data_IF_964495621909
#
_entry.id   IF_964495621909
#
_cell.length_a   1.000
_cell.length_b   1.000
_cell.length_c   1.000
_cell.angle_alpha   90.00
_cell.angle_beta   90.00
_cell.angle_gamma   90.00
#
_symmetry.space_group_name_H-M   'P 1'
#
loop_
_entity.id
_entity.type
_entity.pdbx_description
1 polymer ?
#
# COMPACT_ATOMS: atom_id res chain seq x y z
N UNK A 1 26.75 -2.38 7.20
CA UNK A 1 25.68 -1.16 7.10
C UNK A 1 24.71 -1.08 7.27
N UNK A 2 23.93 -1.44 8.98
CA UNK A 2 23.23 -1.61 9.49
C UNK A 2 22.17 0.28 9.33
N UNK A 3 21.94 0.65 8.15
CA UNK A 3 21.89 2.60 8.37
C UNK A 3 20.25 2.50 8.09
N UNK A 4 19.60 1.17 8.19
CA UNK A 4 17.81 1.74 7.68
C UNK A 4 17.27 0.96 8.51
N UNK A 5 17.34 0.33 9.66
CA UNK A 5 16.58 0.37 10.92
C UNK A 5 15.82 1.55 11.67
N UNK A 6 15.81 2.77 10.66
CA UNK A 6 14.90 3.65 11.44
C UNK A 6 13.55 3.07 11.27
N UNK A 7 13.04 2.33 12.34
CA UNK A 7 11.75 2.11 13.00
C UNK A 7 10.56 3.02 13.11
N UNK A 8 10.42 3.49 11.72
CA UNK A 8 9.46 4.57 11.14
C UNK A 8 8.51 3.15 11.76
N UNK A 9 7.01 4.14 12.66
CA UNK A 9 6.03 3.51 13.49
C UNK A 9 5.18 2.57 12.10
N UNK A 10 5.11 1.53 11.97
CA UNK A 10 3.83 0.75 11.22
C UNK A 10 3.05 1.76 10.92
N UNK A 11 2.59 2.39 11.69
CA UNK A 11 1.24 3.88 11.35
C UNK A 11 1.46 4.58 10.19
N UNK A 12 2.64 4.80 10.74
CA UNK A 12 3.43 6.04 9.92
C UNK A 12 4.06 6.00 8.53
N UNK A 13 4.50 4.82 8.42
CA UNK A 13 4.58 3.62 6.89
C UNK A 13 3.55 3.34 5.90
N UNK A 14 2.18 3.18 6.85
CA UNK A 14 1.29 2.89 6.58
C UNK A 14 0.61 4.26 5.58
N UNK A 15 0.65 5.09 6.04
CA UNK A 15 0.48 6.38 6.21
C UNK A 15 0.95 7.30 5.01
N UNK A 16 2.51 7.11 4.64
CA UNK A 16 3.05 7.09 3.67
C UNK A 16 2.99 6.20 2.28
N UNK A 17 2.76 4.99 2.80
CA UNK A 17 2.53 4.27 1.33
C UNK A 17 1.15 4.51 0.68
N UNK A 18 -0.16 4.86 1.31
CA UNK A 18 -1.43 5.28 0.91
C UNK A 18 -0.97 6.64 0.37
N UNK A 19 -0.45 7.52 0.75
CA UNK A 19 -0.41 8.46 0.43
C UNK A 19 0.82 8.55 -1.31
N UNK A 20 1.59 7.99 -1.16
CA UNK A 20 2.19 8.00 -2.26
C UNK A 20 1.49 7.04 -3.75
N UNK A 21 0.65 5.70 -3.45
CA UNK A 21 -0.38 5.09 -4.27
C UNK A 21 -1.30 6.13 -4.50
N UNK A 22 -1.77 7.17 -3.59
CA UNK A 22 -2.69 8.24 -4.33
C UNK A 22 -1.88 9.35 -5.24
N UNK A 23 -0.47 9.70 -5.17
CA UNK A 23 -0.40 10.60 -5.61
C UNK A 23 0.34 10.14 -7.20
N UNK A 24 0.46 8.86 -7.06
CA UNK A 24 1.32 7.74 -7.77
C UNK A 24 -0.24 7.56 -9.01
N UNK A 25 -1.23 7.47 -7.95
CA UNK A 25 -2.62 7.00 -9.10
C UNK A 25 -3.31 8.78 -9.87
N UNK A 26 -2.84 9.65 -9.31
CA UNK A 26 -3.03 10.98 -9.94
C UNK A 26 -2.59 11.38 -10.45
N UNK A 27 -1.03 10.79 -11.10
CA UNK A 27 0.26 11.08 -11.76
C UNK A 27 -0.09 10.40 -13.15
N UNK A 28 -0.60 9.22 -13.00
CA UNK A 28 -1.11 8.31 -13.95
C UNK A 28 -2.33 8.72 -14.82
N UNK A 29 -3.65 9.32 -13.98
CA UNK A 29 -4.20 10.04 -14.54
C UNK A 29 -3.89 11.10 -14.84
N UNK A 30 -3.14 12.13 -15.22
CA UNK A 30 -2.74 13.06 -15.56
C UNK A 30 -2.14 13.22 -16.34
N UNK A 31 -1.07 11.41 -16.79
CA UNK A 31 -0.82 10.95 -17.78
C UNK A 31 -1.56 10.48 -19.16
N UNK A 32 -2.77 9.90 -18.43
CA UNK A 32 -3.54 9.54 -19.70
C UNK A 32 -4.54 11.06 -20.65
N UNK A 33 -4.53 12.40 -19.78
CA UNK A 33 -4.78 13.33 -20.34
C UNK A 33 -3.85 13.67 -21.56
N UNK A 34 -2.81 12.88 -21.83
CA UNK A 34 -1.73 13.17 -22.76
C UNK A 34 -2.24 12.58 -23.80
N UNK A 35 -2.93 11.47 -23.69
CA UNK A 35 -2.68 10.52 -24.15
C UNK A 35 -4.38 10.77 -24.83
N UNK A 36 -4.39 10.70 -26.52
CA UNK A 36 -5.43 10.93 -27.18
C UNK A 36 -6.19 9.65 -26.87
N UNK A 37 -7.71 9.71 -26.60
CA UNK A 37 -8.32 8.81 -26.60
C UNK A 37 -8.86 8.23 -25.35
N UNK A 38 -7.96 8.69 -24.22
CA UNK A 38 -8.03 8.03 -23.08
C UNK A 38 -8.68 9.93 -21.70
N UNK A 39 -9.72 9.54 -21.30
CA UNK A 39 -9.99 10.73 -19.92
C UNK A 39 -9.90 10.11 -19.14
N UNK A 40 -9.35 11.11 -18.47
CA UNK A 40 -8.57 11.13 -16.64
C UNK A 40 -9.90 10.79 -15.81
N UNK A 41 -9.88 10.10 -15.01
CA UNK A 41 -11.31 10.17 -14.06
C UNK A 41 -10.79 9.64 -12.87
N UNK A 42 -10.96 10.82 -11.98
CA UNK A 42 -11.27 11.03 -10.84
C UNK A 42 -11.19 9.16 -9.64
N UNK A 43 -12.28 8.84 -10.77
CA UNK A 43 -12.80 7.42 -10.39
C UNK A 43 -11.66 6.49 -10.28
N UNK A 44 -11.25 6.80 -11.24
CA UNK A 44 -10.12 5.35 -11.17
C UNK A 44 -9.15 6.00 -9.97
N UNK A 45 -8.39 6.58 -9.86
CA UNK A 45 -7.62 7.68 -8.90
C UNK A 45 -7.92 6.41 -7.75
N UNK A 46 -9.42 6.99 -7.42
CA UNK A 46 -10.17 6.24 -6.35
C UNK A 46 -9.75 4.97 -6.28
N UNK A 47 -10.37 3.93 -7.46
CA UNK A 47 -10.29 2.48 -7.20
C UNK A 47 -8.59 2.44 -7.37
N UNK A 48 -7.55 2.72 -7.30
CA UNK A 48 -6.04 2.14 -7.40
C UNK A 48 -5.74 2.63 -5.73
N UNK A 49 -6.18 3.93 -5.33
CA UNK A 49 -6.12 3.76 -3.82
C UNK A 49 -6.72 2.66 -3.04
N UNK A 50 -7.67 2.37 -3.60
CA UNK A 50 -8.44 1.49 -2.39
C UNK A 50 -8.05 0.14 -2.58
N UNK A 51 -7.93 0.02 -4.10
CA UNK A 51 -6.77 -1.31 -4.17
C UNK A 51 -5.30 -1.38 -3.08
N UNK A 52 -4.47 -0.41 -3.54
CA UNK A 52 -3.06 -0.23 -2.43
C UNK A 52 -3.60 -0.44 -1.28
N UNK A 53 -4.73 0.02 -0.22
CA UNK A 53 -5.13 0.27 0.97
C UNK A 53 -5.45 -1.51 1.00
N UNK A 54 -6.21 -1.54 0.42
CA UNK A 54 -7.05 -3.39 0.77
C UNK A 54 -5.77 -3.97 0.65
N UNK A 55 -4.75 -4.00 -0.59
CA UNK A 55 -3.51 -4.85 -0.27
C UNK A 55 -2.60 -4.68 0.90
N UNK A 56 -2.41 -3.92 1.59
CA UNK A 56 -1.69 -3.72 2.76
C UNK A 56 -2.41 -4.41 3.67
N UNK A 57 -3.63 -4.09 3.73
CA UNK A 57 -4.62 -4.37 4.84
C UNK A 57 -4.11 -6.29 5.46
N UNK A 58 -4.85 -7.08 3.61
CA UNK A 58 -4.57 -8.31 3.14
C UNK A 58 -2.96 -8.64 4.12
N UNK A 59 -1.69 -7.64 3.24
CA UNK A 59 -0.27 -8.43 3.93
C UNK A 59 -0.33 -8.14 5.50
N UNK A 60 -1.10 -7.37 6.41
CA UNK A 60 -0.74 -7.10 7.98
C UNK A 60 -1.42 -8.57 8.43
N UNK A 61 -2.78 -8.74 7.74
CA UNK A 61 -3.07 -10.33 8.22
C UNK A 61 -2.63 -11.41 7.98
N UNK A 62 -2.32 -11.66 6.40
CA UNK A 62 -1.59 -12.77 6.64
C UNK A 62 0.12 -12.95 7.48
N UNK A 63 0.27 -11.65 7.86
CA UNK A 63 1.23 -11.65 8.94
C UNK A 63 0.99 -11.99 10.07
N UNK A 64 0.38 -11.07 10.64
CA UNK A 64 -0.43 -11.97 12.16
C UNK A 64 -1.00 -13.27 12.05
N UNK A 65 -1.49 -14.06 11.17
CA UNK A 65 -1.75 -15.70 11.05
C UNK A 65 -0.44 -16.39 10.89
N UNK A 66 0.35 -15.69 10.31
CA UNK A 66 1.84 -16.74 10.29
C UNK A 66 2.76 -15.67 11.70
N UNK A 67 2.37 -15.09 12.30
CA UNK A 67 2.94 -14.60 14.00
C UNK A 67 2.40 -16.17 14.68
N UNK A 68 1.14 -15.64 14.73
CA UNK A 68 0.00 -16.28 16.00
C UNK A 68 0.31 -18.02 15.40
N UNK A 69 0.97 -18.31 13.81
CA UNK A 69 1.42 -20.00 13.83
C UNK A 69 2.44 -20.37 14.76
N UNK A 70 3.61 -19.17 14.46
CA UNK A 70 4.69 -19.44 14.92
C UNK A 70 4.82 -19.48 16.29
N UNK A 71 4.43 -18.96 16.89
CA UNK A 71 4.27 -18.65 18.87
C UNK A 71 3.27 -20.06 19.15
N UNK A 72 2.42 -20.51 18.27
CA UNK A 72 1.82 -21.84 18.73
C UNK A 72 2.87 -23.22 18.56
N UNK A 73 3.46 -22.94 17.55
CA UNK A 73 4.50 -24.35 17.06
C UNK A 73 5.87 -24.21 18.45
N UNK A 74 6.15 -22.82 18.73
CA UNK A 74 6.79 -22.73 19.55
C UNK A 74 6.20 -23.15 21.49
N UNK A 75 5.58 -23.28 21.20
CA UNK A 75 5.17 -23.64 22.58
C UNK A 75 4.72 -25.52 22.67
N UNK A 76 4.62 -25.92 21.56
CA UNK A 76 4.65 -27.37 21.26
C UNK A 76 6.16 -28.11 21.49
#
# INVERSE_FOLDING_TARGET
YNASRETYSISKSIFLAVGLVFFYACTDEIHQLFVKGRSGRFRDVMIDTSGGATAMLSVCLLSFTKAASLLKKNSN
#
